data_IF_878180868245
#
_entry.id   IF_878180868245
#
_cell.length_a   1.000
_cell.length_b   1.000
_cell.length_c   1.000
_cell.angle_alpha   90.00
_cell.angle_beta   90.00
_cell.angle_gamma   90.00
#
_symmetry.space_group_name_H-M   'P 1'
#
loop_
_entity.id
_entity.type
_entity.pdbx_description
1 polymer ?
#
# COMPACT_ATOMS: atom_id res chain seq x y z
N UNK A 1 19.53 -27.29 3.08
CA UNK A 1 18.20 -28.22 2.56
C UNK A 1 17.48 -27.09 2.04
N UNK A 2 17.44 -26.55 0.73
CA UNK A 2 16.32 -25.91 0.19
C UNK A 2 14.88 -26.92 0.48
N UNK A 3 13.90 -25.72 1.19
CA UNK A 3 12.73 -26.83 0.63
C UNK A 3 12.23 -26.84 -0.78
N UNK A 4 11.72 -28.05 -1.16
CA UNK A 4 11.05 -28.09 -2.30
C UNK A 4 9.77 -27.21 -2.24
N UNK A 5 9.54 -26.40 -3.06
CA UNK A 5 8.07 -25.69 -2.75
C UNK A 5 7.30 -25.95 -3.47
N UNK A 6 6.47 -26.65 -2.82
CA UNK A 6 5.18 -27.48 -3.46
C UNK A 6 4.74 -26.39 -4.54
N UNK A 7 3.91 -27.21 -5.44
CA UNK A 7 3.07 -26.14 -6.36
C UNK A 7 2.17 -25.13 -5.72
N UNK A 8 2.09 -23.89 -5.21
CA UNK A 8 0.88 -22.93 -4.88
C UNK A 8 0.09 -23.58 -5.86
N UNK A 9 -1.52 -23.40 -5.54
CA UNK A 9 -2.93 -23.39 -5.75
C UNK A 9 -2.77 -21.88 -6.97
N UNK A 10 -3.59 -22.07 -7.87
CA UNK A 10 -3.70 -20.52 -8.25
C UNK A 10 -4.72 -20.08 -7.34
N UNK A 11 -5.95 -20.74 -6.82
CA UNK A 11 -6.85 -20.07 -5.81
C UNK A 11 -6.01 -19.76 -4.72
N UNK A 12 -5.05 -20.01 -3.83
CA UNK A 12 -4.37 -19.84 -2.85
C UNK A 12 -3.25 -18.40 -3.57
N UNK A 13 -2.77 -18.58 -4.74
CA UNK A 13 -2.12 -17.04 -5.21
C UNK A 13 -3.07 -16.21 -5.15
N UNK A 14 -4.08 -16.06 -5.85
CA UNK A 14 -5.24 -15.19 -6.10
C UNK A 14 -5.57 -14.52 -4.49
N UNK A 15 -5.69 -15.43 -3.92
CA UNK A 15 -6.23 -15.35 -2.12
C UNK A 15 -4.80 -14.70 -1.31
N UNK A 16 -3.89 -14.22 -1.51
CA UNK A 16 -2.52 -13.96 -0.91
C UNK A 16 -2.71 -12.60 -1.69
N UNK A 17 -3.16 -12.43 -3.49
CA UNK A 17 -3.34 -11.20 -3.74
C UNK A 17 -4.11 -10.18 -3.46
N UNK A 18 -5.23 -10.79 -3.28
CA UNK A 18 -5.99 -9.92 -2.71
C UNK A 18 -6.08 -9.47 -0.97
N UNK A 19 -5.21 -10.23 -0.17
CA UNK A 19 -4.82 -10.06 0.77
C UNK A 19 -3.98 -8.88 1.30
N UNK A 20 -3.02 -9.45 0.07
CA UNK A 20 -1.88 -7.97 0.20
C UNK A 20 -2.54 -6.47 -0.61
N UNK A 21 -3.52 -6.94 -1.47
CA UNK A 21 -4.05 -5.68 -2.07
C UNK A 21 -5.06 -5.10 -0.84
N UNK A 22 -5.74 -5.80 0.23
CA UNK A 22 -6.93 -5.58 1.12
C UNK A 22 -5.46 -4.42 2.38
N UNK A 23 -4.62 -5.16 2.23
CA UNK A 23 -3.31 -4.56 3.32
C UNK A 23 -2.66 -3.28 2.69
N UNK A 24 -2.90 -2.97 1.73
CA UNK A 24 -2.15 -1.73 1.05
C UNK A 24 -3.38 -0.68 1.44
N UNK A 25 -5.16 -1.08 1.27
CA UNK A 25 -5.55 -0.37 1.22
C UNK A 25 -6.07 0.04 2.40
N UNK A 26 -5.86 -0.72 3.09
CA UNK A 26 -5.94 -0.24 4.64
C UNK A 26 -5.42 0.17 5.65
N UNK A 27 -3.91 0.35 4.55
CA UNK A 27 -2.64 1.47 4.76
C UNK A 27 -2.73 2.53 4.27
N UNK A 28 -3.32 2.65 3.01
CA UNK A 28 -3.83 3.67 2.20
C UNK A 28 -4.76 4.44 3.02
N UNK A 29 -6.09 4.18 4.17
CA UNK A 29 -6.78 5.06 4.70
C UNK A 29 -6.02 5.97 5.82
N UNK A 30 -4.63 4.89 5.98
CA UNK A 30 -4.42 6.05 7.29
C UNK A 30 -3.55 7.05 6.78
N UNK A 31 -2.92 6.59 5.71
CA UNK A 31 -1.53 7.73 5.19
C UNK A 31 -2.25 8.62 4.42
N UNK A 32 -3.67 8.48 3.34
CA UNK A 32 -3.70 9.57 2.78
C UNK A 32 -5.17 10.09 3.98
N UNK A 33 -5.68 9.99 4.78
CA UNK A 33 -6.85 10.02 5.06
C UNK A 33 -6.53 10.62 6.46
N UNK A 34 -5.49 10.27 7.19
CA UNK A 34 -5.25 10.27 8.49
C UNK A 34 -3.67 11.11 8.48
N UNK A 35 -2.15 10.64 8.34
CA UNK A 35 -0.97 11.36 8.06
C UNK A 35 -1.04 12.52 6.87
N UNK A 36 -1.35 12.23 5.62
CA UNK A 36 -1.48 13.26 4.57
C UNK A 36 -2.48 14.25 4.63
N UNK A 37 -3.43 14.10 4.99
CA UNK A 37 -4.55 14.61 5.26
C UNK A 37 -4.65 16.08 5.06
N UNK A 38 -3.66 16.69 5.79
CA UNK A 38 -3.28 18.16 5.82
C UNK A 38 -3.04 18.75 4.08
N UNK A 39 -2.25 17.41 3.46
CA UNK A 39 -1.89 18.09 2.09
C UNK A 39 -2.46 18.25 1.22
N UNK A 40 -3.81 17.49 1.42
CA UNK A 40 -5.06 17.74 0.40
C UNK A 40 -6.09 18.61 0.61
N UNK A 41 -5.75 19.47 1.44
CA UNK A 41 -6.77 20.71 1.66
C UNK A 41 -6.47 22.14 1.29
N UNK A 42 -4.91 22.11 0.92
CA UNK A 42 -4.70 23.47 0.37
C UNK A 42 -4.53 22.99 -0.96
N UNK A 43 -5.32 24.25 -2.01
CA UNK A 43 -5.72 24.60 -3.37
C UNK A 43 -3.98 24.51 -3.78
N UNK A 44 -3.91 23.09 -4.79
CA UNK A 44 -3.06 22.83 -5.75
C UNK A 44 -3.34 22.90 -7.03
N UNK A 45 -2.06 23.56 -7.64
CA UNK A 45 -2.64 23.65 -9.28
C UNK A 45 -2.57 21.97 -9.93
N UNK A 46 -1.76 21.32 -9.18
CA UNK A 46 -1.26 20.34 -9.49
C UNK A 46 -2.17 18.85 -8.83
N UNK A 47 -2.74 19.03 -7.77
CA UNK A 47 -3.72 18.22 -7.36
C UNK A 47 -5.33 18.50 -7.95
N UNK A 48 -5.91 17.68 -8.06
CA UNK A 48 -7.09 17.50 -8.44
C UNK A 48 -8.09 18.12 -7.16
N UNK A 49 -9.32 18.66 -7.41
CA UNK A 49 -10.44 19.26 -6.47
C UNK A 49 -10.84 18.10 -5.79
N UNK A 50 -11.14 18.18 -4.32
CA UNK A 50 -11.65 17.39 -3.37
C UNK A 50 -12.21 16.27 -3.92
N UNK A 51 -13.30 17.39 -3.98
CA UNK A 51 -14.73 16.40 -4.53
C UNK A 51 -14.35 15.69 -6.18
N UNK A 52 -13.70 15.86 -7.23
CA UNK A 52 -13.15 14.71 -8.35
C UNK A 52 -12.16 13.66 -7.98
N UNK A 53 -10.99 14.14 -6.87
CA UNK A 53 -10.27 13.35 -6.33
C UNK A 53 -10.98 12.23 -5.70
N UNK A 54 -12.12 12.52 -5.02
CA UNK A 54 -13.24 11.19 -3.94
C UNK A 54 -13.56 10.66 -4.94
N UNK A 55 -14.24 10.85 -6.57
CA UNK A 55 -14.88 10.35 -7.40
C UNK A 55 -13.83 9.04 -8.02
N UNK A 56 -12.52 9.69 -8.17
CA UNK A 56 -11.38 8.61 -8.72
C UNK A 56 -10.87 7.80 -8.02
N UNK A 57 -10.84 7.66 -6.67
CA UNK A 57 -10.68 7.13 -5.76
C UNK A 57 -10.66 5.45 -6.22
N UNK A 58 -11.49 5.07 -6.93
CA UNK A 58 -11.82 3.48 -7.43
C UNK A 58 -10.46 3.11 -8.32
N UNK A 59 -10.42 4.54 -8.93
CA UNK A 59 -9.25 3.93 -10.01
C UNK A 59 -7.37 3.37 -9.35
N UNK A 60 -7.91 4.51 -8.25
CA UNK A 60 -6.31 4.63 -7.17
C UNK A 60 -6.21 3.05 -6.56
N UNK A 61 -7.45 2.67 -5.78
CA UNK A 61 -7.83 1.07 -5.37
C UNK A 61 -7.42 0.47 -6.42
N UNK A 62 -7.30 0.27 -7.99
CA UNK A 62 -7.80 -0.83 -9.09
C UNK A 62 -5.98 -0.58 -9.20
N UNK A 63 -5.62 -0.04 -9.31
CA UNK A 63 -3.95 0.67 -9.18
C UNK A 63 -3.10 -0.42 -8.13
N UNK A 64 -3.47 -0.07 -6.95
CA UNK A 64 -3.12 -1.30 -5.65
C UNK A 64 -3.25 -2.10 -6.08
N UNK A 65 -4.28 -2.80 -7.15
CA UNK A 65 -4.60 -4.49 -7.18
C UNK A 65 -3.58 -5.01 -8.19
N UNK A 66 -3.24 -3.84 -9.14
CA UNK A 66 -2.28 -4.05 -10.40
C UNK A 66 -1.06 -4.41 -9.78
N UNK A 67 -0.60 -3.20 -8.87
CA UNK A 67 0.73 -3.42 -8.00
C UNK A 67 1.17 -4.99 -7.05
N UNK A 68 -0.08 -5.09 -6.72
CA UNK A 68 -0.24 -6.43 -5.89
C UNK A 68 0.10 -7.48 -5.95
N UNK A 69 -0.72 -7.62 -7.69
CA UNK A 69 -0.32 -8.31 -8.86
C UNK A 69 0.82 -8.40 -8.90
N UNK A 70 1.48 -7.26 -9.26
CA UNK A 70 3.30 -7.34 -10.10
C UNK A 70 3.72 -7.86 -9.00
N UNK A 71 3.41 -7.30 -7.25
CA UNK A 71 4.88 -8.02 -6.51
C UNK A 71 4.19 -9.22 -6.17
N UNK A 72 3.30 -9.75 -6.09
CA UNK A 72 3.04 -11.67 -5.66
C UNK A 72 3.23 -12.02 -6.69
N UNK A 73 3.66 -11.69 -8.07
CA UNK A 73 4.26 -12.25 -9.30
C UNK A 73 5.83 -12.51 -9.00
N UNK A 74 6.21 -10.89 -8.85
CA UNK A 74 7.84 -11.21 -8.87
C UNK A 74 7.95 -12.12 -7.70
N UNK A 75 7.69 -11.70 -6.41
CA UNK A 75 7.95 -12.71 -5.38
C UNK A 75 8.16 -14.24 -5.84
N UNK A 76 6.84 -14.69 -6.35
CA UNK A 76 6.78 -16.06 -6.79
C UNK A 76 7.66 -16.15 -7.84
N UNK A 77 8.06 -15.76 -8.49
CA UNK A 77 9.21 -15.85 -9.61
C UNK A 77 10.11 -15.75 -9.42
N UNK A 78 11.25 -15.48 -8.42
CA UNK A 78 11.86 -14.71 -7.34
C UNK A 78 12.27 -15.91 -5.84
N UNK A 79 11.09 -16.96 -6.08
CA UNK A 79 11.04 -17.50 -4.53
C UNK A 79 11.13 -16.58 -3.31
N UNK A 80 11.10 -15.53 -2.88
CA UNK A 80 11.43 -14.62 -2.03
C UNK A 80 10.03 -15.17 -0.99
N UNK A 81 10.29 -15.70 0.40
CA UNK A 81 9.22 -16.24 0.98
C UNK A 81 9.66 -15.87 2.83
N UNK A 82 8.67 -15.67 3.21
CA UNK A 82 8.57 -15.22 4.53
C UNK A 82 8.45 -13.59 4.81
N UNK A 83 7.83 -13.61 5.97
CA UNK A 83 7.50 -11.81 6.01
C UNK A 83 8.25 -11.07 6.12
N UNK A 84 9.19 -11.37 6.57
CA UNK A 84 11.13 -10.53 6.66
C UNK A 84 11.91 -10.34 5.27
N UNK A 85 12.04 -11.24 3.96
CA UNK A 85 12.45 -11.42 2.98
C UNK A 85 11.20 -10.53 2.03
N UNK A 86 10.44 -10.86 2.22
CA UNK A 86 8.81 -9.98 1.47
C UNK A 86 8.98 -8.97 2.02
N UNK A 87 9.06 -8.38 3.05
CA UNK A 87 8.96 -7.11 3.45
C UNK A 87 10.33 -5.91 3.18
N UNK A 88 11.11 -6.67 3.03
CA UNK A 88 12.72 -6.24 2.56
C UNK A 88 12.41 -6.10 0.99
N UNK A 89 12.20 -6.80 0.31
CA UNK A 89 11.79 -7.04 -0.94
C UNK A 89 10.75 -5.84 -1.74
N UNK A 90 9.86 -5.65 -0.49
CA UNK A 90 8.84 -5.04 -1.22
C UNK A 90 9.28 -3.49 -0.46
N UNK A 91 9.92 -3.21 0.27
CA UNK A 91 10.51 -1.56 0.55
C UNK A 91 11.64 -1.49 -0.36
N UNK A 92 12.32 -2.30 -1.23
CA UNK A 92 13.52 -1.92 -1.64
C UNK A 92 12.56 -2.01 -3.61
N UNK A 93 11.60 -2.48 -3.49
CA UNK A 93 10.96 -2.32 -4.77
C UNK A 93 10.10 -1.18 -4.96
N UNK A 94 9.21 -0.65 -3.94
CA UNK A 94 8.56 0.17 -3.82
C UNK A 94 9.39 1.47 -3.86
N UNK A 95 10.33 1.62 -3.29
CA UNK A 95 11.70 2.71 -2.90
C UNK A 95 12.09 2.88 -4.49
N UNK A 96 12.41 2.12 -5.40
CA UNK A 96 12.76 2.12 -6.74
C UNK A 96 11.93 2.55 -7.60
N UNK A 97 10.15 2.30 -7.35
CA UNK A 97 8.95 2.88 -8.12
C UNK A 97 9.03 4.13 -7.85
N UNK A 98 8.87 4.18 -6.76
CA UNK A 98 8.27 5.89 -5.66
C UNK A 98 9.39 6.68 -6.05
N UNK A 99 10.49 6.36 -6.23
CA UNK A 99 11.80 7.34 -6.39
C UNK A 99 11.77 7.72 -7.92
N UNK A 100 11.75 6.90 -9.26
CA UNK A 100 11.47 6.71 -10.12
C UNK A 100 10.40 7.80 -10.38
N UNK A 101 9.00 7.80 -10.02
CA UNK A 101 7.87 8.13 -9.68
C UNK A 101 8.04 9.82 -9.19
N UNK A 102 8.41 9.99 -8.29
CA UNK A 102 9.06 11.66 -7.93
C UNK A 102 9.92 12.18 -8.67
N UNK A 103 11.19 11.22 -9.36
CA UNK A 103 11.95 12.30 -9.68
C UNK A 103 11.19 12.36 -11.33
N UNK A 104 10.47 11.52 -11.81
CA UNK A 104 9.59 12.15 -13.12
C UNK A 104 8.72 13.48 -12.88
N UNK A 105 7.86 13.19 -11.42
CA UNK A 105 7.07 14.07 -11.46
C UNK A 105 7.28 15.16 -11.15
N UNK A 106 8.47 15.69 -10.49
CA UNK A 106 9.76 17.08 -9.97
C UNK A 106 10.27 17.24 -11.13
N UNK A 107 10.70 16.55 -12.19
CA UNK A 107 10.89 17.05 -13.70
C UNK A 107 9.99 17.80 -14.60
N UNK A 108 8.67 17.37 -14.32
CA UNK A 108 7.52 17.73 -15.32
C UNK A 108 6.74 18.69 -14.58
N UNK A 109 6.06 18.30 -13.51
CA UNK A 109 4.90 19.02 -12.34
C UNK A 109 5.29 20.21 -11.27
N UNK A 110 4.12 21.27 -11.48
CA UNK A 110 4.29 21.68 -9.85
C UNK A 110 3.63 20.66 -8.35
N UNK A 111 4.21 19.86 -8.62
CA UNK A 111 3.89 18.92 -6.99
C UNK A 111 4.95 19.76 -5.98
N UNK A 112 4.28 20.10 -4.77
CA UNK A 112 5.10 19.75 -3.55
C UNK A 112 5.95 19.19 -3.05
N UNK A 113 7.15 19.74 -2.55
CA UNK A 113 8.26 18.84 -1.65
C UNK A 113 7.89 18.19 -0.99
N UNK A 114 6.69 18.61 0.45
CA UNK A 114 5.71 17.85 1.10
C UNK A 114 5.36 16.54 0.68
N UNK A 115 4.19 16.92 -0.28
CA UNK A 115 3.47 15.86 -1.00
C UNK A 115 4.51 14.80 -1.45
N UNK A 116 5.59 15.11 -2.14
CA UNK A 116 5.99 14.25 -2.92
C UNK A 116 7.09 13.25 -2.05
N UNK A 117 7.31 13.76 -0.77
CA UNK A 117 8.25 13.28 0.24
C UNK A 117 7.26 12.27 1.10
N UNK A 118 5.86 12.31 1.42
CA UNK A 118 5.20 11.79 1.92
C UNK A 118 4.35 10.73 1.21
N UNK A 119 4.11 10.88 -0.48
CA UNK A 119 4.26 10.04 -1.07
C UNK A 119 4.86 8.96 -1.34
N UNK A 120 6.15 9.09 -1.33
CA UNK A 120 7.55 8.57 -1.64
C UNK A 120 7.90 7.48 -0.56
N UNK A 121 7.82 8.15 0.99
CA UNK A 121 7.95 7.41 2.13
C UNK A 121 6.74 6.33 2.20
N UNK A 122 5.87 6.97 1.98
CA UNK A 122 4.23 6.28 2.45
C UNK A 122 3.91 5.04 1.85
N UNK A 123 3.88 5.52 0.37
CA UNK A 123 3.85 4.19 -0.67
C UNK A 123 5.16 3.21 -0.97
N UNK A 124 6.17 3.65 -0.49
CA UNK A 124 7.44 2.28 0.08
C UNK A 124 7.26 2.05 1.26
N UNK A 125 6.73 2.30 2.67
CA UNK A 125 6.08 1.74 3.37
C UNK A 125 4.65 1.17 3.24
N UNK A 126 3.81 0.99 1.94
CA UNK A 126 2.87 0.52 2.12
C UNK A 126 3.08 -1.20 0.88
N UNK A 127 4.55 -1.45 0.28
CA UNK A 127 4.68 -1.90 -0.54
C UNK A 127 5.87 -2.70 0.35
N UNK A 128 6.46 -2.40 1.41
CA UNK A 128 6.74 -3.26 2.26
C UNK A 128 5.83 -4.59 3.15
N UNK A 129 4.59 -3.68 3.33
CA UNK A 129 3.92 -3.88 4.54
C UNK A 129 2.49 -5.37 3.40
N UNK A 130 2.30 -4.87 2.46
CA UNK A 130 2.16 -5.75 1.03
C UNK A 130 3.12 -6.91 0.94
N UNK A 131 4.46 -6.63 0.65
CA UNK A 131 5.35 -7.97 0.56
C UNK A 131 5.46 -8.74 1.64
N UNK A 132 5.19 -8.18 2.91
CA UNK A 132 5.01 -8.75 4.24
C UNK A 132 4.08 -10.13 4.14
N UNK A 133 2.79 -9.52 3.63
CA UNK A 133 2.01 -10.35 3.34
C UNK A 133 1.93 -11.57 2.31
N UNK A 134 2.38 -11.18 0.98
CA UNK A 134 2.78 -11.87 0.28
C UNK A 134 3.50 -12.78 0.79
N UNK A 135 4.87 -12.64 1.21
CA UNK A 135 6.20 -13.39 2.04
C UNK A 135 5.67 -14.39 2.28
N UNK A 136 4.53 -14.06 3.55
CA UNK A 136 3.94 -15.06 4.84
C UNK A 136 2.92 -15.77 3.85
N UNK A 137 2.29 -15.45 2.87
CA UNK A 137 1.60 -16.41 2.08
C UNK A 137 2.43 -17.72 1.07
N UNK A 138 3.35 -16.58 0.78
CA UNK A 138 4.12 -17.52 0.01
C UNK A 138 4.95 -19.08 1.23
N UNK A 139 5.12 -18.38 1.95
CA UNK A 139 5.57 -19.32 3.03
C UNK A 139 4.91 -20.76 3.69
N UNK A 140 3.44 -20.50 3.18
CA UNK A 140 2.76 -21.61 3.59
C UNK A 140 1.74 -21.32 4.96
N UNK A 141 2.07 -19.79 4.82
CA UNK A 141 1.52 -19.66 6.76
C UNK A 141 -0.23 -19.70 6.17
N UNK A 142 -1.20 -20.10 7.41
CA UNK A 142 -2.04 -20.35 7.35
C UNK A 142 -3.27 -19.66 6.31
N UNK A 143 -4.10 -19.30 5.78
CA UNK A 143 -4.63 -17.58 5.49
C UNK A 143 -5.82 -17.71 6.25
N UNK A 144 -6.26 -18.68 7.04
CA UNK A 144 -7.42 -18.40 7.88
C UNK A 144 -6.57 -17.28 9.02
N UNK A 145 -5.20 -17.84 9.13
CA UNK A 145 -4.59 -16.57 10.47
C UNK A 145 -4.08 -15.35 9.47
N UNK A 146 -3.46 -15.81 8.18
CA UNK A 146 -3.42 -13.94 7.38
C UNK A 146 -4.31 -13.53 7.48
N UNK A 147 -5.74 -13.78 6.87
CA UNK A 147 -6.95 -13.39 6.78
C UNK A 147 -7.44 -12.28 8.31
N UNK A 148 -6.95 -13.50 8.86
CA UNK A 148 -7.22 -12.28 10.37
C UNK A 148 -6.44 -11.15 11.13
N UNK A 149 -4.62 -11.01 10.80
CA UNK A 149 -3.95 -10.35 10.93
C UNK A 149 -4.08 -9.20 9.68
N UNK A 150 -4.38 -8.94 8.59
CA UNK A 150 -4.68 -8.59 7.57
C UNK A 150 -6.12 -7.75 7.93
N UNK A 151 -7.23 -8.29 8.48
CA UNK A 151 -8.46 -8.04 8.86
C UNK A 151 -8.04 -6.62 10.14
N UNK A 152 -7.26 -7.52 11.38
CA UNK A 152 -6.75 -6.96 12.64
C UNK A 152 -6.55 -5.97 12.23
N UNK A 153 -5.02 -5.21 10.98
CA UNK A 153 -4.05 -4.34 11.00
C UNK A 153 -4.98 -3.34 9.68
N UNK A 154 -6.52 -3.64 9.01
CA UNK A 154 -7.24 -2.84 8.49
C UNK A 154 -7.67 -1.93 9.46
N UNK A 155 -9.03 -2.88 10.53
CA UNK A 155 -9.39 -2.52 11.92
C UNK A 155 -7.98 -1.08 12.44
N UNK A 156 -7.26 -1.89 12.82
CA UNK A 156 -6.29 -0.96 13.68
C UNK A 156 -6.07 0.42 12.20
N UNK A 157 -5.34 0.81 11.42
CA UNK A 157 -5.25 1.54 10.43
C UNK A 157 -6.29 2.27 10.52
N UNK A 158 -7.60 2.21 10.56
CA UNK A 158 -9.08 2.70 10.41
C UNK A 158 -9.10 3.65 11.70
N UNK A 159 -8.99 2.46 12.57
CA UNK A 159 -9.58 3.51 14.22
C UNK A 159 -8.08 4.65 14.54
N UNK A 160 -7.10 4.28 14.22
CA UNK A 160 -5.88 5.51 13.99
C UNK A 160 -6.43 6.45 12.97
N UNK A 161 -6.88 6.28 11.76
CA UNK A 161 -7.23 7.36 10.99
C UNK A 161 -8.57 8.68 11.60
N UNK A 162 -9.44 7.47 12.50
CA UNK A 162 -10.30 8.30 13.10
C UNK A 162 -10.11 8.85 14.24
N UNK A 163 -9.15 8.52 15.23
CA UNK A 163 -8.11 8.85 16.51
C UNK A 163 -7.63 10.61 15.54
N UNK A 164 -6.69 10.56 14.71
CA UNK A 164 -5.89 11.28 14.50
C UNK A 164 -7.20 12.43 13.67
N UNK A 165 -8.19 12.29 12.93
CA UNK A 165 -9.20 13.28 12.76
C UNK A 165 -9.89 13.89 13.57
N UNK A 166 -9.98 13.34 14.96
CA UNK A 166 -10.91 13.60 15.84
C UNK A 166 -9.71 13.96 17.14
N UNK A 167 -8.95 14.22 16.89
CA UNK A 167 -7.87 15.06 17.73
C UNK A 167 -7.48 16.38 16.97
N UNK A 168 -7.80 16.66 15.86
CA UNK A 168 -7.99 17.60 15.21
C UNK A 168 -6.13 17.82 13.95
N UNK A 169 -5.93 16.30 14.48
CA UNK A 169 -4.41 16.55 13.88
C UNK A 169 -4.58 16.19 12.55
N UNK A 170 -5.84 15.40 11.84
CA UNK A 170 -5.92 15.33 10.86
C UNK A 170 -7.29 15.72 10.02
N UNK A 171 -7.24 16.60 9.38
CA UNK A 171 -8.77 17.29 8.68
C UNK A 171 -9.61 16.20 8.22
N UNK A 172 -10.58 16.61 8.74
CA UNK A 172 -12.12 15.87 8.41
C UNK A 172 -12.36 16.15 7.23
N UNK A 173 -12.41 15.58 6.00
CA UNK A 173 -13.06 16.38 4.59
C UNK A 173 -14.50 16.24 4.84
N UNK A 174 -14.75 17.40 4.48
CA UNK A 174 -16.06 18.13 4.91
C UNK A 174 -16.61 18.16 3.71
N UNK A 175 -17.19 17.11 2.64
CA UNK A 175 -17.59 17.20 1.27
C UNK A 175 -19.44 18.35 1.61
#
# INVERSE_FOLDING_TARGET
>A
MQPIAMPTSPARLILIGLLSWLSMLGFDFLLHGGVLAGLYVEPSPFLLSPAEAFKRIPLGYLAFLVLAIMLLWLMHRLRIVGWRPGSRFGLTLGGLLWSAQTLALLSISTADWALLVGWFVGQTLQFGIAGAVVGSGLAGVSLRHLSFVVAAFVIVTLVLTVVLQSLGLAPAVRM
#
